data_IF_265186907701
#
_entry.id   IF_265186907701
#
_cell.length_a   1.000
_cell.length_b   1.000
_cell.length_c   1.000
_cell.angle_alpha   90.00
_cell.angle_beta   90.00
_cell.angle_gamma   90.00
#
_symmetry.space_group_name_H-M   'P 1'
#
loop_
_entity.id
_entity.type
_entity.pdbx_description
1 polymer ?
#
# COMPACT_ATOMS: atom_id res chain seq x y z
N UNK A 1 18.95 70.57 -29.09
CA UNK A 1 20.27 71.06 -28.22
C UNK A 1 20.14 69.60 -27.38
N UNK A 2 21.12 68.91 -27.86
CA UNK A 2 21.70 67.20 -26.84
C UNK A 2 22.15 67.45 -25.46
N UNK A 3 21.32 66.79 -24.50
CA UNK A 3 22.20 66.55 -23.17
C UNK A 3 22.98 64.90 -22.94
N UNK A 4 23.72 64.55 -22.81
CA UNK A 4 24.78 63.88 -22.90
C UNK A 4 24.21 62.68 -21.59
N UNK A 5 23.75 61.23 -21.79
CA UNK A 5 24.10 60.73 -20.78
C UNK A 5 25.17 59.74 -20.77
N UNK A 6 26.20 59.71 -19.68
CA UNK A 6 27.19 58.98 -19.36
C UNK A 6 26.65 57.61 -19.28
N UNK A 7 26.99 56.70 -20.04
CA UNK A 7 26.70 55.38 -19.84
C UNK A 7 28.90 54.88 -19.14
N UNK A 8 28.58 54.59 -17.76
CA UNK A 8 29.48 53.98 -17.32
C UNK A 8 30.09 52.73 -18.07
N UNK A 9 30.57 52.94 -19.46
CA UNK A 9 31.21 51.32 -20.07
C UNK A 9 31.98 51.31 -19.18
N UNK A 10 32.02 50.34 -18.49
CA UNK A 10 33.32 49.70 -17.84
C UNK A 10 33.81 47.98 -17.14
N UNK A 11 32.50 47.69 -18.23
CA UNK A 11 32.98 46.28 -17.91
C UNK A 11 33.07 44.78 -19.48
N UNK A 12 33.47 45.38 -20.11
CA UNK A 12 33.63 44.73 -21.51
C UNK A 12 34.76 45.62 -22.34
N UNK A 13 36.14 45.26 -21.95
CA UNK A 13 37.13 45.51 -22.49
C UNK A 13 38.49 44.94 -22.16
N UNK A 14 37.73 43.33 -22.17
CA UNK A 14 38.68 42.71 -22.13
C UNK A 14 38.22 41.18 -22.87
N UNK A 15 37.45 41.38 -24.07
CA UNK A 15 37.21 39.83 -24.64
C UNK A 15 38.12 40.61 -26.27
N UNK A 16 39.29 40.01 -25.86
CA UNK A 16 40.15 39.43 -27.38
C UNK A 16 41.44 39.44 -27.00
N UNK A 17 41.81 37.96 -27.18
CA UNK A 17 43.23 37.46 -27.66
C UNK A 17 43.62 36.68 -26.24
N UNK A 18 43.84 35.66 -26.86
CA UNK A 18 44.75 34.13 -26.74
C UNK A 18 44.52 33.97 -25.12
N UNK A 19 43.54 32.76 -24.90
CA UNK A 19 44.46 32.20 -24.05
C UNK A 19 42.87 30.82 -23.60
N UNK A 20 42.98 29.88 -23.48
CA UNK A 20 42.16 28.63 -23.70
C UNK A 20 42.57 28.16 -22.09
N UNK A 21 42.20 28.63 -21.16
CA UNK A 21 42.94 28.83 -19.82
C UNK A 21 42.34 29.31 -18.77
N UNK A 22 41.29 29.75 -19.23
CA UNK A 22 40.18 30.65 -17.72
C UNK A 22 39.35 29.57 -17.46
N UNK A 23 38.53 28.34 -18.34
CA UNK A 23 37.74 27.59 -17.80
C UNK A 23 38.22 26.11 -17.04
N UNK A 24 39.96 26.29 -17.79
CA UNK A 24 40.52 24.68 -17.07
C UNK A 24 41.60 25.76 -15.59
N UNK A 25 41.48 26.54 -15.22
CA UNK A 25 41.68 27.02 -14.39
C UNK A 25 41.00 26.82 -12.70
N UNK A 26 39.52 26.51 -13.19
CA UNK A 26 38.62 26.48 -12.53
C UNK A 26 38.44 25.06 -12.05
N UNK A 27 38.66 24.28 -13.03
CA UNK A 27 38.70 22.61 -12.95
C UNK A 27 40.47 21.73 -12.27
N UNK A 28 41.55 22.96 -12.47
CA UNK A 28 42.34 22.78 -11.51
C UNK A 28 42.69 22.74 -9.95
N UNK A 29 42.04 21.54 -9.30
CA UNK A 29 42.11 21.92 -8.28
C UNK A 29 43.47 21.71 -7.35
N UNK A 30 43.67 22.65 -6.32
CA UNK A 30 45.25 22.28 -5.43
C UNK A 30 44.83 20.81 -5.08
N UNK A 31 46.30 20.23 -5.16
CA UNK A 31 46.42 18.79 -5.29
C UNK A 31 46.65 18.60 -3.04
N UNK A 32 45.13 18.27 -2.84
CA UNK A 32 44.98 17.84 -1.46
C UNK A 32 45.11 16.19 -1.95
N UNK A 33 46.29 15.57 -0.92
CA UNK A 33 46.54 14.23 -1.00
C UNK A 33 45.98 13.49 -0.32
N UNK A 34 44.64 13.24 -0.76
CA UNK A 34 43.74 12.03 -0.42
C UNK A 34 43.00 11.81 -1.46
N UNK A 35 43.37 10.55 -2.38
CA UNK A 35 42.54 9.85 -3.41
C UNK A 35 41.81 9.28 -3.22
N UNK A 36 40.89 9.12 -1.78
CA UNK A 36 39.91 9.05 -1.41
C UNK A 36 38.76 9.90 -1.93
N UNK A 37 39.07 11.33 -1.51
CA UNK A 37 37.87 12.05 -1.52
C UNK A 37 37.92 12.38 -3.35
N UNK A 38 38.41 11.45 -4.58
CA UNK A 38 37.82 11.34 -6.05
C UNK A 38 36.69 10.70 -5.87
N UNK A 39 36.68 9.87 -5.33
CA UNK A 39 35.61 8.42 -5.02
C UNK A 39 34.19 9.25 -4.67
N UNK A 40 34.10 9.98 -3.70
CA UNK A 40 33.37 10.03 -2.71
C UNK A 40 32.90 11.31 -3.19
N UNK A 41 33.50 12.34 -4.21
CA UNK A 41 32.83 13.81 -5.04
C UNK A 41 31.50 13.24 -6.00
N UNK A 42 31.70 12.35 -6.86
CA UNK A 42 30.53 11.83 -7.91
C UNK A 42 30.01 10.95 -6.99
N UNK A 43 30.18 10.51 -5.93
CA UNK A 43 28.97 9.75 -5.35
C UNK A 43 28.05 10.67 -4.40
N UNK A 44 27.90 11.19 -3.64
CA UNK A 44 27.85 12.65 -2.94
C UNK A 44 26.53 13.46 -3.91
N UNK A 45 27.27 13.86 -5.18
CA UNK A 45 26.70 14.13 -5.67
C UNK A 45 25.60 13.57 -6.93
N UNK A 46 25.68 12.10 -6.99
CA UNK A 46 24.51 11.45 -7.59
C UNK A 46 23.70 11.25 -6.30
N UNK A 47 23.99 11.04 -5.14
CA UNK A 47 22.96 11.08 -4.15
C UNK A 47 21.93 12.28 -3.91
N UNK A 48 22.74 13.42 -3.88
CA UNK A 48 22.59 15.02 -3.59
C UNK A 48 21.25 15.00 -5.14
N UNK A 49 21.68 14.64 -6.51
CA UNK A 49 20.78 14.73 -7.40
C UNK A 49 19.72 13.65 -7.55
N UNK A 50 19.75 12.87 -6.78
CA UNK A 50 18.63 11.46 -6.42
C UNK A 50 17.80 12.21 -5.53
N UNK A 51 18.42 12.58 -4.41
CA UNK A 51 17.62 13.80 -3.60
C UNK A 51 16.67 14.74 -4.27
N UNK A 52 17.29 15.49 -4.77
CA UNK A 52 16.55 16.74 -5.67
C UNK A 52 15.57 16.34 -7.09
N UNK A 53 16.09 14.60 -7.96
CA UNK A 53 14.70 14.24 -8.66
C UNK A 53 13.95 13.54 -7.70
N UNK A 54 13.76 13.40 -6.38
CA UNK A 54 13.00 12.28 -5.65
C UNK A 54 12.14 13.88 -5.47
N UNK A 55 12.64 14.82 -4.64
CA UNK A 55 11.31 16.14 -4.13
C UNK A 55 10.78 16.94 -5.63
N UNK A 56 12.06 16.72 -6.61
CA UNK A 56 10.72 17.27 -8.05
C UNK A 56 10.06 16.59 -8.63
N UNK A 57 10.38 14.89 -8.20
CA UNK A 57 9.09 13.82 -8.72
C UNK A 57 7.55 13.94 -7.82
N UNK A 58 8.06 13.85 -6.51
CA UNK A 58 7.20 14.46 -5.20
C UNK A 58 6.19 15.34 -5.33
N UNK A 59 7.18 16.45 -6.07
CA UNK A 59 6.10 18.04 -5.60
C UNK A 59 5.41 17.39 -7.19
N UNK A 60 5.61 16.54 -8.20
CA UNK A 60 4.80 16.61 -9.53
C UNK A 60 3.76 15.42 -9.31
N UNK A 61 3.82 14.53 -8.74
CA UNK A 61 2.88 13.51 -8.26
C UNK A 61 1.84 13.74 -7.26
N UNK A 62 2.15 14.81 -6.49
CA UNK A 62 1.19 15.49 -5.51
C UNK A 62 0.51 16.65 -6.13
N UNK A 63 0.96 17.31 -7.31
CA UNK A 63 0.41 18.17 -7.99
C UNK A 63 -0.43 17.94 -9.11
N UNK A 64 -0.04 16.47 -9.53
CA UNK A 64 -1.13 15.19 -10.43
C UNK A 64 -2.27 15.10 -9.42
N UNK A 65 -2.02 14.46 -8.46
CA UNK A 65 -3.18 14.10 -7.80
C UNK A 65 -4.16 14.53 -7.34
N UNK A 66 -3.90 15.99 -6.77
CA UNK A 66 -4.63 17.42 -6.13
C UNK A 66 -5.29 18.00 -7.26
N UNK A 67 -4.76 18.21 -8.48
CA UNK A 67 -5.87 19.40 -9.50
C UNK A 67 -6.37 17.89 -9.60
N UNK A 68 -6.14 16.90 -10.78
CA UNK A 68 -6.82 15.93 -10.87
C UNK A 68 -7.93 15.68 -9.89
N UNK A 69 -7.48 14.79 -8.93
CA UNK A 69 -8.74 14.92 -7.76
C UNK A 69 -9.84 15.94 -7.51
N UNK A 70 -9.49 16.96 -7.35
CA UNK A 70 -10.50 18.15 -7.08
C UNK A 70 -11.62 18.47 -8.25
N UNK A 71 -10.75 17.96 -9.82
CA UNK A 71 -11.31 17.83 -11.09
C UNK A 71 -12.44 16.68 -11.28
N UNK A 72 -12.23 15.46 -10.47
CA UNK A 72 -13.06 14.55 -10.42
C UNK A 72 -14.04 14.88 -9.19
N UNK A 73 -13.74 15.25 -8.07
CA UNK A 73 -14.99 16.06 -7.40
C UNK A 73 -15.76 16.35 -7.69
N UNK A 74 -15.10 17.99 -8.27
CA UNK A 74 -16.17 18.47 -9.29
C UNK A 74 -16.91 17.93 -10.13
N UNK A 75 -16.40 17.16 -10.93
CA UNK A 75 -17.50 16.27 -11.75
C UNK A 75 -18.48 15.52 -11.63
N UNK A 76 -17.77 15.12 -10.43
CA UNK A 76 -19.07 13.91 -9.58
C UNK A 76 -19.98 14.96 -8.88
N UNK A 77 -19.95 16.14 -7.92
CA UNK A 77 -20.57 17.03 -7.62
C UNK A 77 -21.73 18.07 -9.24
N UNK A 78 -20.93 17.78 -10.02
CA UNK A 78 -21.79 17.74 -11.13
C UNK A 78 -23.22 17.29 -11.59
N UNK A 79 -22.38 15.96 -11.42
CA UNK A 79 -23.24 15.09 -11.61
C UNK A 79 -22.36 14.32 -13.49
N UNK A 80 -21.27 14.89 -13.68
CA UNK A 80 -21.02 14.83 -15.14
C UNK A 80 -21.33 13.66 -15.75
N UNK A 81 -20.95 13.24 -16.66
CA UNK A 81 -20.88 11.43 -17.19
C UNK A 81 -19.68 10.85 -17.01
N UNK A 82 -19.85 9.79 -16.56
CA UNK A 82 -18.66 8.72 -16.82
C UNK A 82 -17.34 8.25 -17.35
N UNK A 83 -17.51 8.61 -18.31
CA UNK A 83 -16.24 9.23 -19.29
C UNK A 83 -15.70 10.57 -19.06
N UNK A 84 -16.33 11.39 -18.51
CA UNK A 84 -15.37 12.26 -18.51
C UNK A 84 -14.30 12.67 -17.42
N UNK A 85 -15.21 11.84 -16.19
CA UNK A 85 -14.41 11.10 -14.95
C UNK A 85 -13.12 10.38 -15.12
N UNK A 86 -13.77 9.75 -16.16
CA UNK A 86 -12.46 7.94 -15.60
C UNK A 86 -10.99 8.40 -16.27
N UNK A 87 -10.66 9.11 -17.50
CA UNK A 87 -9.58 9.63 -17.85
C UNK A 87 -8.56 10.28 -16.17
N UNK A 88 -9.29 11.15 -15.82
CA UNK A 88 -8.61 11.73 -14.95
C UNK A 88 -8.25 10.66 -13.62
N UNK A 89 -9.12 10.04 -13.05
CA UNK A 89 -9.06 9.00 -12.21
C UNK A 89 -7.99 8.13 -12.73
N UNK A 90 -7.92 8.09 -13.93
CA UNK A 90 -7.07 6.37 -14.17
C UNK A 90 -5.33 7.17 -13.97
N UNK A 91 -5.42 9.16 -14.34
CA UNK A 91 -3.97 9.19 -13.87
C UNK A 91 -3.78 9.20 -12.51
N UNK A 92 -4.71 9.71 -11.75
CA UNK A 92 -4.50 9.52 -9.98
C UNK A 92 -4.22 8.06 -10.02
N UNK A 93 -4.37 7.30 -10.60
CA UNK A 93 -4.03 5.48 -10.22
C UNK A 93 -2.63 5.45 -10.69
N UNK A 94 -2.26 6.01 -11.46
CA UNK A 94 -1.10 5.69 -12.61
C UNK A 94 0.46 6.62 -11.51
N UNK A 95 0.11 7.62 -10.68
CA UNK A 95 0.45 7.79 -9.87
C UNK A 95 0.86 6.45 -8.71
N UNK A 96 0.17 6.41 -8.71
CA UNK A 96 0.22 4.83 -7.47
C UNK A 96 0.43 3.52 -8.12
N UNK A 97 1.14 3.86 -9.42
CA UNK A 97 1.64 2.47 -9.91
C UNK A 97 0.61 1.56 -10.73
N UNK A 98 -0.76 1.90 -10.92
CA UNK A 98 -1.68 1.46 -10.94
C UNK A 98 -2.34 1.99 -12.67
N UNK A 99 -3.24 0.88 -13.08
CA UNK A 99 -3.82 1.61 -14.24
C UNK A 99 -5.06 0.53 -14.60
N UNK A 100 -6.08 1.07 -15.44
CA UNK A 100 -7.15 0.45 -15.90
C UNK A 100 -8.08 -0.29 -14.59
N UNK A 101 -8.00 -0.15 -13.76
CA UNK A 101 -9.11 -1.01 -12.78
C UNK A 101 -10.22 -1.22 -12.88
N UNK A 102 -10.95 -0.27 -13.33
CA UNK A 102 -12.12 -0.28 -13.30
C UNK A 102 -12.78 0.01 -14.51
N UNK A 103 -13.65 -0.61 -15.06
CA UNK A 103 -14.46 -0.24 -16.65
C UNK A 103 -15.82 0.36 -16.17
N UNK A 104 -16.06 0.72 -17.17
CA UNK A 104 -17.24 2.09 -17.38
C UNK A 104 -19.08 1.83 -16.00
N UNK A 105 -18.94 0.79 -16.70
CA UNK A 105 -20.34 0.39 -15.44
C UNK A 105 -20.33 0.35 -14.38
N UNK A 106 -19.19 -0.46 -13.67
CA UNK A 106 -18.18 -0.57 -12.38
C UNK A 106 -18.86 1.00 -12.02
N UNK A 107 -17.76 2.05 -12.68
CA UNK A 107 -17.57 3.31 -12.29
C UNK A 107 -18.32 4.09 -12.06
N UNK A 108 -19.41 3.93 -13.21
CA UNK A 108 -20.92 4.42 -12.82
C UNK A 108 -21.75 3.80 -11.64
N UNK A 109 -21.59 2.80 -11.37
CA UNK A 109 -22.00 2.58 -10.15
C UNK A 109 -21.44 3.21 -8.78
N UNK A 110 -19.49 3.19 -8.82
CA UNK A 110 -19.05 3.86 -7.54
C UNK A 110 -19.38 5.11 -7.06
N UNK A 111 -19.63 5.87 -8.11
CA UNK A 111 -19.62 7.17 -8.63
C UNK A 111 -21.13 7.61 -8.14
N UNK A 112 -22.21 7.04 -8.68
CA UNK A 112 -23.71 7.30 -8.69
C UNK A 112 -24.48 6.06 -8.15
N UNK A 113 -24.46 5.26 -7.04
CA UNK A 113 -24.63 4.14 -6.28
C UNK A 113 -26.14 3.87 -6.77
N UNK A 114 -26.63 5.28 -6.06
CA UNK A 114 -28.44 5.44 -6.00
C UNK A 114 -29.06 5.44 -7.55
N UNK A 115 -28.51 5.60 -8.16
CA UNK A 115 -28.99 5.90 -9.88
C UNK A 115 -28.64 4.27 -10.21
N UNK A 116 -28.20 3.38 -9.86
CA UNK A 116 -27.95 1.88 -10.61
C UNK A 116 -28.33 0.65 -10.03
N UNK A 117 -28.71 1.38 -8.32
CA UNK A 117 -29.36 -0.03 -7.56
C UNK A 117 -31.21 0.08 -7.85
N UNK A 118 -31.67 -0.79 -8.15
CA UNK A 118 -32.70 -1.54 -8.08
C UNK A 118 -33.54 -2.19 -7.07
N UNK A 119 -34.42 -1.83 -6.45
CA UNK A 119 -35.33 -2.51 -5.42
C UNK A 119 -34.55 -2.23 -3.99
N UNK A 120 -34.34 -1.15 -3.29
CA UNK A 120 -33.85 -0.48 -2.42
C UNK A 120 -32.82 -1.27 -1.27
N UNK A 121 -31.95 -1.89 -2.05
CA UNK A 121 -30.76 -2.47 -1.83
C UNK A 121 -29.99 -1.33 -1.53
N UNK A 122 -29.30 -1.71 -0.37
CA UNK A 122 -28.35 -0.02 0.05
C UNK A 122 -26.61 -0.65 -0.65
N UNK A 123 -25.92 0.48 -1.14
CA UNK A 123 -24.64 0.21 -1.24
C UNK A 123 -23.81 -0.33 -0.62
N UNK A 124 -23.00 -1.52 -0.53
CA UNK A 124 -21.41 -1.63 0.28
C UNK A 124 -21.01 0.21 1.25
N UNK A 125 -21.43 0.04 2.48
CA UNK A 125 -20.07 1.47 3.23
C UNK A 125 -19.31 1.72 2.40
N UNK A 126 -18.37 1.17 1.84
CA UNK A 126 -16.95 1.60 1.11
C UNK A 126 -17.58 2.38 -0.30
N UNK A 127 -18.48 1.83 -0.51
CA UNK A 127 -19.11 2.57 -1.90
C UNK A 127 -19.97 3.50 -1.67
N UNK A 128 -20.68 3.74 -1.11
CA UNK A 128 -21.77 4.60 -0.15
C UNK A 128 -20.69 5.93 -0.07
N UNK A 129 -20.07 5.44 0.51
CA UNK A 129 -18.81 6.52 1.23
C UNK A 129 -17.30 7.05 0.19
N UNK A 130 -17.03 6.35 -0.88
CA UNK A 130 -16.36 6.34 -2.07
C UNK A 130 -16.02 7.98 -2.51
N UNK A 131 -16.74 9.12 -2.67
CA UNK A 131 -16.68 10.36 -2.72
C UNK A 131 -16.16 10.93 -1.67
N UNK A 132 -16.44 10.69 -0.74
CA UNK A 132 -15.41 11.29 1.25
C UNK A 132 -14.44 10.52 0.84
N UNK A 133 -14.34 9.21 0.55
CA UNK A 133 -13.14 8.83 0.96
C UNK A 133 -11.77 9.21 0.29
N UNK A 134 -12.69 9.42 -1.26
CA UNK A 134 -11.61 10.22 -2.02
C UNK A 134 -11.16 11.47 -2.23
N UNK A 135 -12.15 12.07 -1.40
CA UNK A 135 -11.83 13.86 -0.66
C UNK A 135 -10.52 13.56 0.29
N UNK A 136 -11.03 12.65 1.40
CA UNK A 136 -10.20 12.66 2.28
C UNK A 136 -8.54 12.56 1.64
N UNK A 137 -8.34 11.52 0.64
CA UNK A 137 -7.35 11.08 0.43
C UNK A 137 -6.63 11.90 -0.57
N UNK A 138 -7.30 13.43 -1.55
CA UNK A 138 -7.20 14.04 -2.46
C UNK A 138 -6.51 15.56 -1.46
N UNK A 139 -7.23 15.67 -0.05
CA UNK A 139 -6.99 16.20 1.08
C UNK A 139 -5.74 15.92 1.95
N UNK A 140 -5.18 14.77 1.96
CA UNK A 140 -4.31 14.02 2.70
C UNK A 140 -3.35 14.46 1.78
N UNK A 141 -3.17 14.18 0.77
CA UNK A 141 -2.15 14.35 -0.03
C UNK A 141 -1.77 16.13 -0.51
N UNK A 142 -2.89 16.76 -0.65
CA UNK A 142 -2.09 18.08 -0.68
C UNK A 142 -1.91 18.80 0.64
N UNK A 143 -1.74 17.97 1.52
CA UNK A 143 -1.24 18.36 3.25
C UNK A 143 -0.23 18.01 3.62
N UNK A 144 0.31 16.41 3.21
CA UNK A 144 1.04 15.84 3.57
C UNK A 144 1.93 15.29 2.16
N UNK A 145 1.96 15.23 1.55
CA UNK A 145 2.32 14.94 -0.15
C UNK A 145 1.76 13.81 -0.61
N UNK A 146 2.52 12.95 -1.55
CA UNK A 146 2.45 11.55 -1.96
C UNK A 146 3.57 10.60 -1.62
N UNK A 147 2.92 9.59 -0.77
CA UNK A 147 4.30 8.20 -0.25
C UNK A 147 3.70 7.35 -1.63
N UNK A 148 3.05 7.36 -2.50
CA UNK A 148 3.42 6.85 -3.23
C UNK A 148 4.73 6.39 -4.23
N UNK A 149 5.94 5.08 -3.80
CA UNK A 149 7.10 4.59 -4.57
C UNK A 149 6.51 3.96 -5.53
N UNK A 150 7.20 4.52 -6.98
CA UNK A 150 7.11 3.59 -7.87
C UNK A 150 8.00 2.41 -7.71
N UNK A 151 7.74 1.48 -7.86
CA UNK A 151 8.05 0.18 -7.81
C UNK A 151 9.86 0.19 -8.03
N UNK A 152 10.92 0.23 -7.33
CA UNK A 152 12.26 -0.28 -8.01
C UNK A 152 12.20 -1.41 -9.88
N UNK A 153 12.18 -0.50 -11.05
CA UNK A 153 12.35 -1.63 -12.04
C UNK A 153 13.47 -2.55 -11.87
N UNK A 154 12.91 -3.55 -12.28
CA UNK A 154 13.74 -5.14 -11.65
C UNK A 154 15.43 -5.21 -12.23
N UNK A 155 16.25 -4.22 -12.20
CA UNK A 155 17.58 -4.35 -12.46
C UNK A 155 18.78 -4.35 -11.51
N UNK A 156 18.25 -4.58 -10.03
CA UNK A 156 19.06 -4.49 -8.64
C UNK A 156 18.68 -6.06 -8.85
N UNK A 157 18.24 -6.77 -8.96
CA UNK A 157 19.15 -8.56 -8.69
C UNK A 157 20.41 -9.04 -9.36
N UNK A 158 20.99 -8.66 -9.65
CA UNK A 158 22.35 -8.80 -10.28
C UNK A 158 23.62 -8.70 -9.21
N UNK A 159 23.40 -7.90 -8.71
CA UNK A 159 24.90 -7.74 -7.83
C UNK A 159 24.79 -8.22 -6.52
N UNK A 160 24.09 -9.29 -6.27
CA UNK A 160 24.88 -9.86 -4.65
C UNK A 160 24.75 -11.63 -4.35
N UNK A 161 25.77 -12.00 -5.22
CA UNK A 161 26.11 -13.36 -5.35
C UNK A 161 27.39 -13.43 -5.60
N UNK A 162 28.29 -12.39 -4.85
CA UNK A 162 29.75 -13.10 -4.55
C UNK A 162 30.30 -12.03 -3.12
N UNK A 163 30.08 -13.16 -1.97
CA UNK A 163 31.10 -13.38 -1.36
C UNK A 163 31.22 -14.39 -0.24
N UNK A 164 31.96 -15.24 -0.67
CA UNK A 164 31.93 -16.82 1.32
C UNK A 164 33.03 -15.85 1.79
N UNK A 165 32.93 -16.51 3.31
CA UNK A 165 33.39 -17.17 4.18
C UNK A 165 34.62 -16.27 4.42
N UNK A 166 35.07 -15.65 5.97
CA UNK A 166 35.99 -16.02 6.88
C UNK A 166 35.49 -15.76 8.17
N UNK A 167 35.08 -16.54 8.78
CA UNK A 167 36.27 -16.98 10.28
C UNK A 167 36.40 -15.77 11.47
N UNK A 168 36.62 -16.02 12.45
CA UNK A 168 35.93 -17.14 13.72
C UNK A 168 35.87 -16.46 15.11
N UNK A 169 35.84 -17.23 16.05
CA UNK A 169 36.08 -16.21 17.46
C UNK A 169 35.49 -15.57 18.66
N UNK A 170 34.79 -16.62 19.22
CA UNK A 170 34.27 -16.48 20.60
C UNK A 170 35.02 -15.69 21.40
N UNK A 171 35.29 -15.43 22.48
CA UNK A 171 33.88 -15.52 23.96
C UNK A 171 34.44 -14.51 24.62
N UNK A 172 33.77 -14.23 26.19
CA UNK A 172 33.19 -13.60 26.90
C UNK A 172 33.31 -13.02 27.89
N UNK A 173 32.81 -12.45 29.17
CA UNK A 173 33.05 -12.35 30.20
C UNK A 173 31.66 -10.84 31.00
N UNK A 174 31.06 -11.93 31.56
CA UNK A 174 30.90 -11.31 33.15
C UNK A 174 30.16 -10.13 33.45
N UNK A 175 28.69 -10.42 34.41
CA UNK A 175 28.92 -10.96 35.47
C UNK A 175 28.65 -9.94 36.32
N UNK A 176 27.77 -9.18 37.05
CA UNK A 176 27.48 -8.87 39.12
C UNK A 176 27.59 -8.22 39.58
N UNK A 177 26.77 -7.44 39.65
CA UNK A 177 26.40 -7.24 41.85
C UNK A 177 26.69 -5.85 42.42
N UNK A 178 25.49 -5.54 42.99
CA UNK A 178 24.94 -4.93 44.38
C UNK A 178 25.73 -3.43 44.56
N UNK A 179 24.80 -2.71 45.12
CA UNK A 179 23.79 -2.44 45.91
C UNK A 179 24.85 -1.37 47.05
N UNK A 180 24.14 -0.78 47.39
CA UNK A 180 23.83 0.52 48.70
C UNK A 180 23.62 1.98 48.75
N UNK A 181 22.40 2.02 49.01
CA UNK A 181 21.68 3.06 50.06
C UNK A 181 22.47 4.64 49.47
N UNK A 182 21.13 5.52 49.77
CA UNK A 182 21.31 6.97 49.48
C UNK A 182 19.79 7.87 49.66
N UNK A 183 18.98 7.37 50.42
CA UNK A 183 17.79 8.67 50.40
C UNK A 183 17.97 9.80 50.70
N UNK A 184 17.20 10.77 49.25
CA UNK A 184 16.46 12.09 49.61
C UNK A 184 15.61 12.63 48.60
N UNK A 185 14.69 12.93 49.02
CA UNK A 185 13.82 13.20 48.71
C UNK A 185 13.90 14.25 47.65
N UNK A 186 13.07 14.13 46.74
CA UNK A 186 12.45 15.53 46.07
C UNK A 186 11.05 15.18 44.41
N UNK A 187 10.18 15.94 44.37
CA UNK A 187 9.20 15.25 43.96
C UNK A 187 8.91 15.57 42.29
N UNK A 188 8.32 14.90 41.94
CA UNK A 188 7.10 15.37 40.40
C UNK A 188 7.98 15.00 39.22
N UNK A 189 7.41 13.64 38.56
CA UNK A 189 7.35 13.62 37.09
C UNK A 189 8.26 13.72 36.44
N UNK A 190 9.27 13.20 35.99
CA UNK A 190 10.37 12.78 34.85
C UNK A 190 9.20 11.99 33.92
N UNK A 191 8.91 13.00 32.92
CA UNK A 191 8.46 12.17 31.45
C UNK A 191 9.17 10.94 31.16
N UNK A 192 8.29 10.08 30.96
CA UNK A 192 8.88 8.92 31.00
C UNK A 192 9.62 8.76 29.14
N UNK A 193 10.58 8.36 28.95
CA UNK A 193 11.25 8.48 27.70
C UNK A 193 9.84 8.11 26.39
N UNK A 194 9.79 9.19 26.13
CA UNK A 194 8.93 9.06 24.45
C UNK A 194 9.46 8.09 23.45
N UNK A 195 9.15 6.71 23.55
CA UNK A 195 9.39 6.01 22.67
C UNK A 195 8.88 5.98 21.44
N UNK A 196 9.40 7.12 20.58
CA UNK A 196 9.08 7.47 19.25
C UNK A 196 9.29 6.19 18.52
N UNK A 197 7.74 5.25 18.22
CA UNK A 197 8.21 4.77 17.42
C UNK A 197 8.82 5.15 15.88
N UNK A 198 9.72 3.85 15.20
CA UNK A 198 10.17 3.87 14.28
C UNK A 198 9.22 4.51 13.22
N UNK A 199 9.71 5.86 12.42
CA UNK A 199 8.38 6.48 11.32
C UNK A 199 8.56 5.13 10.07
N UNK A 200 8.95 4.03 10.36
CA UNK A 200 9.47 2.80 9.56
C UNK A 200 7.86 1.94 9.82
N UNK A 201 7.54 2.08 10.86
CA UNK A 201 6.14 0.89 11.51
C UNK A 201 5.02 1.19 10.75
N UNK A 202 4.95 2.80 10.59
CA UNK A 202 3.36 3.43 10.48
C UNK A 202 2.90 3.52 8.92
N UNK A 203 1.86 2.93 8.44
CA UNK A 203 1.87 2.76 7.21
C UNK A 203 1.27 4.69 6.97
N UNK A 204 1.80 4.77 6.22
CA UNK A 204 1.32 6.45 5.70
C UNK A 204 -0.54 6.69 5.34
N UNK A 205 -0.73 7.51 5.85
CA UNK A 205 -2.86 7.97 5.64
C UNK A 205 -2.73 8.20 4.46
N UNK A 206 -2.22 8.81 2.96
CA UNK A 206 -2.73 8.53 2.30
C UNK A 206 -2.67 6.95 1.39
N UNK A 207 -1.40 6.19 2.06
CA UNK A 207 -1.73 4.66 1.36
C UNK A 207 -2.79 4.24 2.22
N UNK A 208 -2.97 4.96 3.09
CA UNK A 208 -3.87 3.84 3.72
C UNK A 208 -5.66 4.39 3.15
N UNK A 209 -5.67 5.60 2.89
CA UNK A 209 -6.81 6.08 2.19
C UNK A 209 -7.25 5.57 0.80
N UNK A 210 -5.75 5.49 -0.26
CA UNK A 210 -5.50 4.85 -1.40
C UNK A 210 -6.11 3.33 -0.96
N UNK A 211 -5.76 2.74 -0.31
CA UNK A 211 -6.21 1.56 -0.31
C UNK A 211 -7.65 0.92 -0.24
N UNK A 212 -8.15 2.08 0.85
CA UNK A 212 -9.78 2.12 1.09
C UNK A 212 -10.31 2.73 -0.15
N UNK A 213 -9.98 3.55 -1.12
CA UNK A 213 -11.03 3.43 -2.62
C UNK A 213 -10.38 2.33 -3.17
N UNK A 214 -9.33 2.15 -4.01
CA UNK A 214 -9.30 0.51 -3.98
C UNK A 214 -10.16 -0.51 -3.60
N UNK A 215 -10.49 -0.65 -2.40
CA UNK A 215 -11.82 -1.58 -1.71
C UNK A 215 -12.87 -1.26 -2.05
N UNK A 216 -13.26 0.04 -1.56
CA UNK A 216 -14.33 0.31 -2.47
C UNK A 216 -14.38 0.23 -4.44
N UNK A 217 -13.20 0.27 -5.04
CA UNK A 217 -13.47 0.31 -6.74
C UNK A 217 -13.67 -1.89 -6.39
N UNK A 218 -12.90 -2.05 -5.76
CA UNK A 218 -12.89 -3.77 -5.98
C UNK A 218 -14.15 -3.98 -5.60
N UNK A 219 -14.88 -3.30 -5.12
CA UNK A 219 -16.72 -4.23 -4.48
C UNK A 219 -17.90 -3.67 -6.20
N UNK A 220 -16.89 -2.56 -6.26
CA UNK A 220 -18.21 -1.83 -7.51
C UNK A 220 -17.97 -2.74 -8.49
N UNK A 221 -16.55 -3.42 -9.03
CA UNK A 221 -16.33 -4.43 -10.06
C UNK A 221 -17.36 -5.99 -9.35
N UNK A 222 -16.87 -6.27 -8.70
CA UNK A 222 -17.57 -7.49 -7.72
C UNK A 222 -19.16 -7.28 -7.97
N UNK A 223 -20.19 -6.13 -7.66
CA UNK A 223 -21.15 -6.00 -7.81
C UNK A 223 -22.00 -6.14 -9.72
N UNK A 224 -20.81 -5.87 -10.74
CA UNK A 224 -20.94 -6.30 -12.16
C UNK A 224 -20.90 -7.52 -12.38
N UNK A 225 -19.89 -8.68 -11.42
CA UNK A 225 -19.46 -9.55 -12.17
C UNK A 225 -18.12 -9.37 -12.92
N UNK A 226 -17.65 -8.44 -12.75
CA UNK A 226 -16.17 -8.39 -13.06
C UNK A 226 -15.06 -8.45 -12.10
N UNK A 227 -14.86 -9.59 -11.99
CA UNK A 227 -13.96 -10.05 -10.65
C UNK A 227 -12.65 -10.15 -11.02
N UNK A 228 -12.11 -10.21 -12.44
CA UNK A 228 -10.42 -9.97 -12.83
C UNK A 228 -9.81 -8.89 -12.72
N UNK A 229 -10.70 -7.45 -12.76
CA UNK A 229 -10.74 -6.41 -12.12
C UNK A 229 -10.93 -5.93 -10.58
N UNK A 230 -11.92 -6.80 -10.27
CA UNK A 230 -12.23 -6.77 -8.34
C UNK A 230 -10.92 -7.33 -7.68
N UNK A 231 -10.09 -8.55 -8.76
CA UNK A 231 -8.83 -9.06 -8.22
C UNK A 231 -7.67 -8.09 -8.12
N UNK A 232 -7.41 -7.38 -9.30
CA UNK A 232 -6.29 -6.60 -9.53
C UNK A 232 -6.75 -5.31 -8.72
N UNK A 233 -7.85 -4.82 -8.11
CA UNK A 233 -8.03 -3.90 -7.35
C UNK A 233 -7.35 -3.86 -5.76
N UNK A 234 -7.47 -5.73 -5.71
CA UNK A 234 -6.84 -6.03 -4.20
C UNK A 234 -5.50 -5.95 -4.18
N UNK A 235 -5.19 -7.01 -5.41
CA UNK A 235 -3.77 -7.03 -5.18
C UNK A 235 -2.70 -5.54 -5.32
N UNK A 236 -3.54 -4.67 -6.08
CA UNK A 236 -2.24 -3.46 -6.22
C UNK A 236 -2.64 -3.05 -4.42
N UNK A 237 -3.81 -3.39 -3.97
CA UNK A 237 -3.97 -2.29 -2.40
C UNK A 237 -3.16 -3.36 -1.78
N UNK A 238 -3.02 -4.81 -1.63
CA UNK A 238 -1.89 -5.33 -0.99
C UNK A 238 -0.25 -5.20 -1.29
N UNK A 239 -0.18 -4.40 -3.00
CA UNK A 239 1.21 -4.02 -2.89
C UNK A 239 1.66 -2.69 -1.58
N UNK A 240 0.53 -2.41 -1.20
CA UNK A 240 0.79 -0.95 -0.16
C UNK A 240 0.87 -1.35 0.98
N UNK A 241 -0.13 -1.98 1.66
CA UNK A 241 -0.52 -2.39 2.87
C UNK A 241 0.25 -3.07 3.58
N UNK A 242 0.87 -2.19 4.92
CA UNK A 242 1.55 -2.79 5.97
C UNK A 242 1.17 -3.11 7.19
N UNK A 243 -0.40 -2.63 7.16
CA UNK A 243 -1.53 -2.80 8.64
C UNK A 243 -1.45 -4.32 8.29
N UNK A 244 -1.48 -5.20 9.89
CA UNK A 244 -2.27 -6.56 9.81
C UNK A 244 -3.33 -7.05 9.61
N UNK A 245 -4.14 -5.93 10.03
CA UNK A 245 -5.87 -5.84 10.27
C UNK A 245 -6.29 -5.31 9.03
N UNK A 246 -5.91 -4.63 8.14
CA UNK A 246 -6.06 -4.22 6.68
C UNK A 246 -5.76 -5.42 5.89
N UNK A 247 -4.05 -5.81 5.77
CA UNK A 247 -3.96 -6.43 5.32
C UNK A 247 -4.77 -8.53 5.03
N UNK A 248 -5.48 -8.69 6.54
CA UNK A 248 -6.59 -9.48 6.84
C UNK A 248 -7.87 -9.11 6.36
N UNK A 249 -8.19 -8.24 5.60
CA UNK A 249 -9.22 -7.45 5.62
C UNK A 249 -9.23 -7.76 3.75
N UNK A 250 -8.07 -7.37 3.48
CA UNK A 250 -7.81 -7.16 1.81
C UNK A 250 -7.26 -8.77 1.51
N UNK A 251 -7.09 -9.85 2.32
CA UNK A 251 -6.59 -11.20 1.87
C UNK A 251 -8.24 -11.64 2.08
N UNK A 252 -8.76 -11.62 3.06
CA UNK A 252 -10.29 -11.98 2.92
C UNK A 252 -11.28 -11.59 1.81
N UNK A 253 -11.28 -10.63 1.51
CA UNK A 253 -11.96 -10.08 0.23
C UNK A 253 -11.26 -10.55 -1.10
N UNK A 254 -10.27 -10.92 -1.59
CA UNK A 254 -9.69 -11.67 -2.39
C UNK A 254 -10.20 -12.80 -2.52
N UNK A 255 -9.74 -13.56 -1.04
CA UNK A 255 -10.40 -15.08 -1.21
C UNK A 255 -11.95 -15.21 -1.34
N UNK A 256 -13.09 -14.27 -1.15
CA UNK A 256 -14.39 -14.15 -1.16
C UNK A 256 -14.60 -13.79 -2.64
N UNK A 257 -13.59 -13.15 -3.59
CA UNK A 257 -13.82 -12.98 -5.18
C UNK A 257 -13.32 -14.07 -5.87
N UNK A 258 -12.60 -14.93 -5.23
CA UNK A 258 -11.66 -16.15 -5.74
C UNK A 258 -12.75 -17.64 -5.72
N UNK A 259 -13.60 -17.17 -4.22
CA UNK A 259 -14.86 -18.21 -4.48
C UNK A 259 -16.04 -18.03 -5.50
N UNK A 260 -16.38 -16.58 -5.89
CA UNK A 260 -16.99 -16.71 -7.02
C UNK A 260 -16.49 -16.47 -8.77
N UNK A 261 -15.07 -16.49 -8.68
CA UNK A 261 -14.68 -17.32 -9.41
C UNK A 261 -13.95 -18.62 -9.73
N UNK A 262 -14.44 -19.47 -8.88
CA UNK A 262 -14.88 -21.12 -8.54
C UNK A 262 -13.49 -21.39 -8.29
N UNK A 263 -12.25 -20.69 -7.72
CA UNK A 263 -10.79 -20.81 -7.69
C UNK A 263 -10.53 -21.42 -5.88
N UNK A 264 -11.16 -22.78 -6.12
CA UNK A 264 -11.77 -22.80 -4.41
C UNK A 264 -9.94 -23.49 -3.82
N UNK A 265 -9.29 -24.07 -4.45
CA UNK A 265 -7.72 -24.08 -4.35
C UNK A 265 -6.42 -23.05 -3.57
N UNK A 266 -7.11 -21.96 -4.20
CA UNK A 266 -6.46 -20.46 -4.19
C UNK A 266 -6.84 -19.73 -2.90
N UNK A 267 -8.71 -19.76 -3.14
CA UNK A 267 -9.69 -19.45 -2.43
C UNK A 267 -9.25 -19.38 -0.83
N UNK A 268 -8.63 -21.20 -0.76
CA UNK A 268 -8.47 -21.27 1.08
C UNK A 268 -7.33 -20.95 0.74
N UNK A 269 -6.25 -20.50 0.14
CA UNK A 269 -5.20 -20.71 0.89
C UNK A 269 -4.99 -18.91 1.16
N UNK A 270 -5.73 -17.61 0.15
CA UNK A 270 -6.06 -16.54 0.93
C UNK A 270 -6.41 -16.44 2.23
N UNK A 271 -7.82 -17.26 2.16
CA UNK A 271 -8.63 -17.61 3.41
C UNK A 271 -7.53 -17.87 4.87
N UNK A 272 -6.85 -18.81 4.40
CA UNK A 272 -5.95 -18.71 5.61
C UNK A 272 -4.53 -17.97 5.84
N UNK A 273 -4.46 -17.22 5.23
CA UNK A 273 -3.40 -16.11 5.31
C UNK A 273 -3.58 -14.88 5.90
N UNK A 274 -5.56 -14.58 5.66
CA UNK A 274 -6.47 -13.75 6.35
C UNK A 274 -6.27 -13.89 7.83
N UNK A 275 -6.61 -15.11 8.32
CA UNK A 275 -6.63 -15.79 9.34
C UNK A 275 -5.54 -15.63 10.06
N UNK A 276 -4.68 -15.93 9.41
CA UNK A 276 -2.99 -15.37 10.28
C UNK A 276 -2.70 -14.34 10.03
N UNK A 277 -2.81 -13.20 8.96
CA UNK A 277 -2.55 -12.21 9.63
C UNK A 277 -3.35 -11.71 10.73
N UNK A 278 -4.83 -10.93 10.82
CA UNK A 278 -5.58 -10.49 11.66
C UNK A 278 -6.99 -11.18 12.42
N UNK A 279 -6.73 -12.86 11.94
CA UNK A 279 -8.05 -13.49 12.47
C UNK A 279 -9.58 -13.32 11.71
N UNK A 280 -9.25 -12.53 10.34
CA UNK A 280 -10.50 -11.84 9.66
C UNK A 280 -10.98 -13.18 9.79
N UNK A 281 -12.72 -12.28 9.70
CA UNK A 281 -14.02 -13.20 9.66
C UNK A 281 -14.08 -13.77 8.31
N UNK A 282 -14.17 -12.70 7.35
CA UNK A 282 -13.82 -13.06 6.13
C UNK A 282 -13.50 -14.33 5.75
N UNK A 283 -12.17 -14.63 5.89
CA UNK A 283 -11.56 -15.37 6.02
C UNK A 283 -11.79 -16.80 6.27
N UNK A 284 -12.26 -17.01 7.76
CA UNK A 284 -12.99 -18.16 8.26
C UNK A 284 -14.33 -18.59 7.70
N UNK A 285 -15.17 -17.59 6.97
CA UNK A 285 -16.52 -17.75 6.50
C UNK A 285 -16.23 -18.23 4.73
N UNK A 286 -15.10 -17.80 4.14
CA UNK A 286 -14.72 -18.01 2.77
C UNK A 286 -14.22 -19.33 2.38
N UNK A 287 -12.83 -19.42 3.55
CA UNK A 287 -11.84 -20.56 3.28
C UNK A 287 -13.10 -21.71 3.97
N UNK A 288 -14.23 -21.89 4.62
CA UNK A 288 -14.65 -22.86 5.31
C UNK A 288 -15.84 -23.57 4.08
N UNK A 289 -16.29 -22.50 3.44
CA UNK A 289 -16.90 -22.36 1.98
C UNK A 289 -16.51 -23.62 1.15
N UNK A 290 -15.55 -22.74 0.72
CA UNK A 290 -14.19 -23.48 -0.74
C UNK A 290 -13.78 -24.63 -0.10
N UNK A 291 -13.46 -24.95 1.41
CA UNK A 291 -12.95 -26.31 1.53
C UNK A 291 -14.26 -27.71 1.51
N UNK A 292 -15.84 -26.99 1.99
CA UNK A 292 -17.01 -27.65 1.74
C UNK A 292 -17.11 -27.66 0.22
N UNK A 293 -16.94 -27.01 -0.46
CA UNK A 293 -17.14 -27.53 -2.36
C UNK A 293 -15.80 -28.57 -2.57
N UNK A 294 -14.91 -28.17 -1.93
CA UNK A 294 -13.55 -29.56 -2.24
C UNK A 294 -13.80 -30.49 -1.25
N UNK A 295 -14.97 -30.80 -1.10
CA UNK A 295 -15.31 -31.85 -0.20
C UNK A 295 -14.08 -32.19 1.16
N UNK A 296 -13.82 -31.28 1.77
CA UNK A 296 -13.02 -31.42 2.46
C UNK A 296 -13.78 -30.47 4.07
N UNK A 297 -15.23 -31.66 4.42
CA UNK A 297 -15.78 -30.49 5.38
C UNK A 297 -15.38 -30.63 6.46
N UNK A 298 -14.67 -31.94 7.16
CA UNK A 298 -13.70 -31.87 8.12
C UNK A 298 -13.00 -30.87 8.84
N UNK A 299 -12.13 -30.23 7.47
CA UNK A 299 -11.26 -29.01 7.71
C UNK A 299 -12.14 -27.96 7.87
N UNK A 300 -13.22 -27.52 7.04
CA UNK A 300 -14.54 -26.79 7.16
C UNK A 300 -14.59 -26.19 8.78
N UNK A 301 -15.38 -27.75 8.90
CA UNK A 301 -15.48 -27.56 10.57
C UNK A 301 -14.54 -26.61 11.45
N UNK A 302 -13.22 -27.52 11.51
CA UNK A 302 -12.04 -26.75 12.24
C UNK A 302 -11.51 -25.53 12.36
N UNK A 303 -11.40 -25.00 10.91
CA UNK A 303 -11.41 -23.84 10.65
C UNK A 303 -12.48 -22.90 11.14
N UNK A 304 -13.89 -23.42 10.92
CA UNK A 304 -14.95 -22.41 11.67
C UNK A 304 -15.41 -22.28 13.19
N UNK A 305 -14.46 -23.80 14.02
CA UNK A 305 -14.45 -23.74 15.39
C UNK A 305 -13.38 -22.64 15.73
N UNK A 306 -12.39 -22.72 15.34
CA UNK A 306 -10.95 -21.73 15.18
C UNK A 306 -11.68 -20.24 14.93
N UNK A 307 -12.38 -20.19 13.99
CA UNK A 307 -13.65 -18.53 13.93
C UNK A 307 -14.31 -18.00 15.34
N UNK A 308 -15.20 -19.49 15.58
CA UNK A 308 -16.00 -18.76 16.86
C UNK A 308 -15.24 -18.63 17.97
N UNK A 309 -14.42 -19.20 18.22
CA UNK A 309 -13.30 -18.86 19.64
C UNK A 309 -12.64 -17.53 19.19
N UNK A 310 -12.46 -17.09 18.33
CA UNK A 310 -12.02 -15.60 17.74
C UNK A 310 -13.05 -14.09 17.88
N UNK A 311 -14.48 -14.71 17.07
CA UNK A 311 -15.78 -14.16 17.47
C UNK A 311 -16.74 -14.98 17.30
N UNK A 312 -16.79 -15.18 19.29
CA UNK A 312 -18.06 -15.68 19.53
C UNK A 312 -19.66 -15.20 19.29
N UNK A 313 -19.52 -13.90 18.91
CA UNK A 313 -20.91 -13.30 18.59
C UNK A 313 -21.33 -13.35 17.19
N UNK A 314 -20.63 -13.98 16.33
CA UNK A 314 -21.00 -13.90 14.80
C UNK A 314 -21.99 -15.02 14.46
N UNK A 315 -23.15 -14.58 13.94
CA UNK A 315 -24.05 -15.78 14.09
C UNK A 315 -23.92 -16.42 12.37
N UNK A 316 -23.10 -15.99 11.49
CA UNK A 316 -22.58 -16.79 9.96
C UNK A 316 -21.96 -17.60 10.27
N UNK A 317 -20.87 -17.39 11.07
CA UNK A 317 -19.82 -19.02 11.43
C UNK A 317 -20.69 -19.97 11.99
N UNK A 318 -22.16 -19.74 12.95
CA UNK A 318 -22.78 -21.26 13.49
C UNK A 318 -23.48 -21.62 11.97
N UNK A 319 -23.94 -20.78 11.40
CA UNK A 319 -24.75 -21.64 10.12
C UNK A 319 -23.75 -21.80 9.25
N UNK A 320 -22.82 -21.38 8.55
CA UNK A 320 -21.85 -22.64 7.66
C UNK A 320 -21.18 -23.47 8.57
N UNK A 321 -21.19 -23.53 10.04
CA UNK A 321 -20.68 -24.38 10.44
C UNK A 321 -21.63 -25.48 10.77
N UNK A 322 -22.88 -25.22 11.10
CA UNK A 322 -24.15 -26.30 10.84
C UNK A 322 -24.01 -27.05 9.90
N UNK A 323 -23.93 -26.15 8.41
CA UNK A 323 -24.04 -26.69 7.00
C UNK A 323 -22.60 -27.71 6.99
N UNK A 324 -21.27 -27.35 7.38
CA UNK A 324 -20.38 -27.76 7.23
C UNK A 324 -20.41 -29.24 8.27
N UNK A 325 -20.94 -29.59 9.15
CA UNK A 325 -21.27 -30.64 9.70
C UNK A 325 -22.39 -32.02 9.61
N UNK A 326 -23.36 -31.28 8.58
CA UNK A 326 -24.26 -32.17 7.75
C UNK A 326 -23.93 -32.66 6.87
N UNK A 327 -22.41 -32.21 6.07
CA UNK A 327 -22.30 -32.34 5.02
C UNK A 327 -20.76 -33.63 5.39
N UNK A 328 -20.24 -33.60 6.56
CA UNK A 328 -19.57 -34.67 6.77
C UNK A 328 -20.22 -35.62 7.52
N UNK A 329 -21.38 -35.70 8.37
CA UNK A 329 -22.42 -36.66 8.64
C UNK A 329 -22.58 -37.60 7.68
N UNK A 330 -23.32 -36.54 6.47
CA UNK A 330 -23.62 -36.98 4.92
C UNK A 330 -22.68 -38.11 4.47
N UNK A 331 -21.16 -37.53 4.62
CA UNK A 331 -20.58 -38.10 3.68
C UNK A 331 -19.62 -39.80 5.34
N UNK A 332 -19.91 -39.67 6.04
CA UNK A 332 -19.45 -40.66 6.92
C UNK A 332 -20.52 -42.04 6.91
N UNK A 333 -22.11 -41.28 6.87
CA UNK A 333 -22.79 -42.18 6.61
C UNK A 333 -22.81 -42.98 4.98
N UNK A 334 -22.45 -42.43 4.14
CA UNK A 334 -22.42 -42.75 2.51
C UNK A 334 -20.91 -43.73 2.85
N UNK A 335 -19.98 -43.74 3.47
CA UNK A 335 -18.69 -44.46 3.53
C UNK A 335 -19.41 -45.39 4.16
N UNK A 336 -20.35 -45.61 5.08
CA UNK A 336 -20.51 -46.92 5.88
C UNK A 336 -21.71 -47.86 5.19
N UNK A 337 -22.05 -47.05 4.24
CA UNK A 337 -23.10 -47.80 3.21
C UNK A 337 -21.91 -48.58 2.28
N UNK A 338 -21.32 -48.08 1.78
CA UNK A 338 -20.38 -48.67 0.53
C UNK A 338 -19.24 -49.83 1.22
N UNK A 339 -19.30 -49.71 2.52
CA UNK A 339 -18.62 -50.87 3.74
C UNK A 339 -19.32 -51.86 3.82
N UNK A 340 -20.88 -51.71 3.70
CA UNK A 340 -21.35 -52.68 4.15
C UNK A 340 -23.00 -52.72 2.89
N UNK A 341 -22.53 -53.26 1.83
CA UNK A 341 -23.79 -53.21 0.92
C UNK A 341 -24.82 -54.11 0.94
#
# INVERSE_FOLDING_TARGET
MRRTLRFGAGFLQNLNAGKNGFFTSLWNKPQTRDERIKEYVPEVIAESLEEQRAVLEESTSRDVIVELGHKVLREIENKSPTPSIAPHLNKILQEYGSKDLIAQRPLSYLLYPSSTLSGGQQPNELVANFTDNFRELVEEVERHGCSARVKPTNRDKKDKDTTKQEGGEEAPHDASNANMNGKSSSAALKSGPVIMASKDEHEPMDVTLFVRVLSAMALANVQHGDWNNAVRCVDVALDHVKDQSRLGGLLGMKAGILVYQKKYEEAVEYANLAVEASGNIQGYIHGAFALRILKRPGEAVKLLEKGREQHPMDTQLLAQMEGAQKELEQLAKNEKKMINP
#
